data_IF_839113443125
#
_entry.id   IF_839113443125
#
_cell.length_a   1.000
_cell.length_b   1.000
_cell.length_c   1.000
_cell.angle_alpha   90.00
_cell.angle_beta   90.00
_cell.angle_gamma   90.00
#
_symmetry.space_group_name_H-M   'P 1'
#
loop_
_entity.id
_entity.type
_entity.pdbx_description
1 polymer ?
#
# COMPACT_ATOMS: atom_id res chain seq x y z
N UNK A 1 -14.28 39.78 10.26
CA UNK A 1 -13.88 38.99 8.93
C UNK A 1 -12.42 37.78 9.50
N UNK A 2 -12.29 37.16 9.78
CA UNK A 2 -11.46 36.45 9.97
C UNK A 2 -11.37 35.11 8.81
N UNK A 3 -10.33 34.95 8.16
CA UNK A 3 -10.10 34.60 6.83
C UNK A 3 -9.36 32.92 7.26
N UNK A 4 -9.40 32.03 6.73
CA UNK A 4 -8.65 30.86 5.92
C UNK A 4 -8.13 30.18 7.38
N UNK A 5 -8.40 28.30 6.95
CA UNK A 5 -7.67 27.46 7.13
C UNK A 5 -8.86 26.43 6.46
N UNK A 6 -8.68 26.12 5.01
CA UNK A 6 -9.23 24.76 4.58
C UNK A 6 -8.00 23.61 4.85
N UNK A 7 -8.27 23.00 5.38
CA UNK A 7 -6.86 21.75 4.96
C UNK A 7 -7.57 20.51 5.92
N UNK A 8 -8.42 19.51 5.35
CA UNK A 8 -8.20 17.94 4.67
C UNK A 8 -7.85 17.20 5.73
N UNK A 9 -8.99 16.88 5.86
CA UNK A 9 -9.63 14.93 6.49
C UNK A 9 -9.80 14.17 5.38
N UNK A 10 -9.50 14.14 4.66
CA UNK A 10 -10.25 12.76 3.75
C UNK A 10 -9.86 11.36 4.67
N UNK A 11 -11.22 11.41 5.19
CA UNK A 11 -10.93 9.86 5.87
C UNK A 11 -10.80 8.49 4.61
N UNK A 12 -10.01 8.12 3.94
CA UNK A 12 -9.27 7.16 3.15
C UNK A 12 -10.22 5.68 4.00
N UNK A 13 -10.82 5.41 3.08
CA UNK A 13 -11.44 4.11 3.10
C UNK A 13 -11.47 3.37 4.24
N UNK A 14 -12.76 2.91 4.71
CA UNK A 14 -12.86 1.18 5.19
C UNK A 14 -13.27 0.82 4.50
N UNK A 15 -13.24 0.08 3.20
CA UNK A 15 -13.48 -0.90 2.52
C UNK A 15 -13.21 -2.26 3.44
N UNK A 16 -14.10 -2.40 4.20
CA UNK A 16 -14.34 -3.94 4.89
C UNK A 16 -14.77 -4.83 3.79
N UNK A 17 -13.71 -5.14 2.64
CA UNK A 17 -14.00 -6.33 1.83
C UNK A 17 -13.57 -7.52 2.77
N UNK A 18 -14.64 -8.62 3.57
CA UNK A 18 -14.55 -10.05 3.79
C UNK A 18 -14.31 -10.74 2.79
N UNK A 19 -13.50 -10.59 1.99
CA UNK A 19 -12.78 -11.31 1.48
C UNK A 19 -12.09 -12.47 1.90
N UNK A 20 -12.26 -13.77 1.33
CA UNK A 20 -11.48 -14.63 2.02
C UNK A 20 -10.24 -14.03 1.47
N UNK A 21 -8.97 -14.11 2.84
CA UNK A 21 -7.83 -13.66 2.44
C UNK A 21 -7.06 -15.04 1.67
N UNK A 22 -7.15 -15.48 0.42
CA UNK A 22 -6.36 -16.42 -0.18
C UNK A 22 -4.64 -15.70 0.61
N UNK A 23 -4.49 -16.32 1.02
CA UNK A 23 -3.08 -16.13 1.98
C UNK A 23 -2.01 -16.49 1.00
N UNK A 24 -1.38 -15.24 0.13
CA UNK A 24 -0.62 -15.21 -1.15
C UNK A 24 0.64 -15.31 -0.19
N UNK A 25 1.62 -16.38 -0.49
CA UNK A 25 2.83 -16.67 -0.15
C UNK A 25 3.49 -16.63 -1.20
N UNK A 26 4.85 -15.89 -1.98
CA UNK A 26 4.67 -15.35 -3.30
C UNK A 26 6.21 -14.97 -3.14
N UNK A 27 6.95 -14.86 -3.87
CA UNK A 27 8.59 -14.15 -4.41
C UNK A 27 7.50 -13.45 -5.88
N UNK A 28 8.36 -12.38 -5.89
CA UNK A 28 8.29 -11.94 -7.26
C UNK A 28 9.65 -11.50 -7.37
N UNK A 29 10.14 -11.20 -9.12
CA UNK A 29 11.15 -11.49 -9.59
C UNK A 29 11.77 -10.18 -9.37
N UNK A 30 11.75 -9.45 -8.42
CA UNK A 30 12.07 -7.85 -8.48
C UNK A 30 12.29 -7.83 -6.59
N UNK A 31 12.78 -9.20 -6.32
CA UNK A 31 12.95 -9.40 -4.69
C UNK A 31 12.44 -9.17 -3.69
N UNK A 32 10.78 -9.13 -4.20
CA UNK A 32 9.69 -9.27 -3.04
C UNK A 32 9.34 -10.42 -2.56
N UNK A 33 9.14 -10.57 -1.48
CA UNK A 33 8.43 -11.61 -0.77
C UNK A 33 6.74 -11.58 0.05
N UNK A 34 5.97 -12.09 0.01
CA UNK A 34 4.47 -11.86 0.07
C UNK A 34 4.13 -12.53 1.56
N UNK A 35 3.90 -12.04 2.79
CA UNK A 35 3.34 -13.06 3.79
C UNK A 35 1.77 -12.43 3.96
N UNK A 36 0.79 -13.35 3.89
CA UNK A 36 -0.71 -12.92 3.85
C UNK A 36 -0.85 -11.29 2.93
N UNK A 37 -0.30 -11.35 1.76
CA UNK A 37 -0.45 -9.70 1.37
C UNK A 37 -1.34 -9.61 0.27
N UNK A 38 -1.88 -8.56 0.24
CA UNK A 38 -2.95 -7.99 -1.31
C UNK A 38 -1.83 -8.48 -2.20
N UNK A 39 -2.34 -8.80 -3.82
CA UNK A 39 -2.01 -8.58 -4.80
C UNK A 39 -0.76 -7.76 -5.19
N UNK A 40 0.32 -8.33 -5.81
CA UNK A 40 1.45 -7.39 -5.67
C UNK A 40 1.28 -6.20 -6.57
N UNK A 41 0.90 -6.72 -7.36
CA UNK A 41 0.68 -5.25 -8.73
C UNK A 41 -0.47 -4.49 -8.41
N UNK A 42 -1.53 -5.19 -6.93
CA UNK A 42 -2.44 -3.84 -6.71
C UNK A 42 -2.13 -3.09 -5.40
N UNK A 43 -1.07 -3.75 -5.07
CA UNK A 43 -0.25 -3.03 -3.90
C UNK A 43 0.82 -1.83 -4.15
N UNK A 44 1.41 -2.54 -5.22
CA UNK A 44 2.33 -1.70 -6.63
C UNK A 44 1.63 -0.39 -6.86
N UNK A 45 0.45 -0.47 -7.13
CA UNK A 45 0.01 0.34 -8.06
C UNK A 45 -0.75 1.12 -7.39
N UNK A 46 -1.17 1.28 -5.83
CA UNK A 46 -1.62 2.16 -5.41
C UNK A 46 -0.83 2.73 -4.53
N UNK A 47 0.98 2.15 -3.73
CA UNK A 47 1.85 3.05 -3.21
C UNK A 47 2.37 3.67 -4.06
N UNK A 48 2.30 3.63 -5.34
CA UNK A 48 2.66 3.98 -6.98
C UNK A 48 2.36 5.81 -6.54
N UNK A 49 0.85 5.32 -6.60
CA UNK A 49 0.27 6.98 -6.46
C UNK A 49 0.62 8.03 -5.56
N UNK A 50 1.55 7.78 -4.26
CA UNK A 50 1.55 8.46 -3.46
C UNK A 50 3.69 8.12 -3.04
N UNK A 51 4.27 6.97 -3.72
CA UNK A 51 5.56 7.31 -3.71
C UNK A 51 6.62 6.97 -4.95
N UNK A 52 7.82 7.93 -4.93
CA UNK A 52 8.67 6.77 -6.08
C UNK A 52 9.00 5.36 -5.47
N UNK A 53 9.13 4.78 -6.57
CA UNK A 53 9.17 3.17 -6.02
C UNK A 53 10.91 2.99 -6.03
N UNK A 54 12.30 4.00 -5.85
CA UNK A 54 12.61 3.68 -5.32
C UNK A 54 12.98 3.97 -3.78
N UNK A 55 12.00 5.10 -3.55
CA UNK A 55 11.77 5.61 -1.96
C UNK A 55 11.77 4.72 -1.12
N UNK A 56 11.92 5.38 0.02
CA UNK A 56 11.61 4.39 1.25
C UNK A 56 10.07 4.45 1.47
N UNK A 57 9.44 5.58 1.31
CA UNK A 57 8.28 5.98 1.50
C UNK A 57 7.06 4.88 0.65
N UNK A 58 7.38 4.35 -0.45
CA UNK A 58 7.25 3.32 -1.06
C UNK A 58 7.50 1.77 -0.69
N UNK A 59 8.52 1.69 -0.16
CA UNK A 59 8.76 0.62 0.71
C UNK A 59 7.76 0.20 2.20
N UNK A 60 8.00 1.31 2.15
CA UNK A 60 6.84 1.50 3.72
C UNK A 60 5.53 0.78 3.63
N UNK A 61 4.81 1.57 2.58
CA UNK A 61 3.61 1.43 1.81
C UNK A 61 3.71 -0.09 1.55
N UNK A 62 4.68 -0.76 0.47
CA UNK A 62 4.28 -1.87 0.16
C UNK A 62 4.15 -3.26 1.31
N UNK A 63 5.23 -2.24 2.68
CA UNK A 63 5.09 -3.66 4.05
C UNK A 63 4.00 -3.41 4.27
N UNK A 64 3.37 -2.48 4.06
CA UNK A 64 1.76 -2.42 4.77
C UNK A 64 0.93 -3.19 4.30
N UNK A 65 1.21 -3.20 2.84
CA UNK A 65 0.52 -4.60 2.22
C UNK A 65 0.31 -5.59 2.42
N UNK A 66 1.98 -6.18 3.17
CA UNK A 66 2.55 -7.15 3.54
C UNK A 66 3.40 -8.20 2.67
N UNK A 67 4.04 -7.00 1.97
CA UNK A 67 5.41 -7.48 1.12
C UNK A 67 6.44 -6.47 1.18
N UNK A 68 7.19 -7.62 1.79
CA UNK A 68 9.18 -7.17 2.55
C UNK A 68 10.42 -7.90 1.59
N UNK A 69 10.69 -6.71 0.96
CA UNK A 69 11.98 -6.60 0.26
C UNK A 69 13.09 -7.23 0.86
N UNK A 70 13.76 -8.10 0.19
CA UNK A 70 15.15 -8.20 0.76
C UNK A 70 16.48 -7.50 0.55
#
# INVERSE_FOLDING_TARGET
MKRLFLTASLIAAGLATSACVTIIDATHEDGWRARAATPFNEARDQCRQTADVRSRAFQTCMAEHGWIRD
#
